data_IF_484528325794
#
_entry.id   IF_484528325794
#
_cell.length_a   1.000
_cell.length_b   1.000
_cell.length_c   1.000
_cell.angle_alpha   90.00
_cell.angle_beta   90.00
_cell.angle_gamma   90.00
#
_symmetry.space_group_name_H-M   'P 1'
#
loop_
_entity.id
_entity.type
_entity.pdbx_description
1 polymer ?
#
# COMPACT_ATOMS: atom_id res chain seq x y z
N UNK A 1 -26.26 -3.51 49.44
CA UNK A 1 -26.65 -2.27 48.63
C UNK A 1 -25.24 -1.22 49.10
N UNK A 2 -24.38 -1.02 48.47
CA UNK A 2 -23.37 -0.62 48.46
C UNK A 2 -23.65 1.18 48.74
N UNK A 3 -23.59 1.78 49.67
CA UNK A 3 -23.79 3.28 50.19
C UNK A 3 -22.98 3.55 49.72
N UNK A 4 -22.63 4.39 49.02
CA UNK A 4 -21.28 4.72 48.28
C UNK A 4 -21.95 6.29 48.23
N UNK A 5 -21.19 7.26 49.17
CA UNK A 5 -21.05 9.08 48.84
C UNK A 5 -21.13 9.11 47.70
N UNK A 6 -22.50 9.34 46.94
CA UNK A 6 -22.84 9.38 45.91
C UNK A 6 -21.52 10.76 44.85
N UNK A 7 -21.10 11.69 45.91
CA UNK A 7 -20.20 12.53 45.36
C UNK A 7 -19.17 11.74 44.77
N UNK A 8 -18.49 11.09 45.79
CA UNK A 8 -17.02 10.19 45.83
C UNK A 8 -17.17 9.38 44.67
N UNK A 9 -18.62 8.69 44.40
CA UNK A 9 -18.48 7.44 43.21
C UNK A 9 -18.20 8.33 41.77
N UNK A 10 -18.82 9.38 41.68
CA UNK A 10 -19.04 10.20 40.61
C UNK A 10 -17.63 10.82 40.47
N UNK A 11 -16.92 10.96 41.08
CA UNK A 11 -15.59 11.62 41.44
C UNK A 11 -14.12 10.63 40.55
N UNK A 12 -14.38 9.13 41.25
CA UNK A 12 -13.55 8.52 41.40
C UNK A 12 -13.90 7.47 39.51
N UNK A 13 -15.11 7.21 39.53
CA UNK A 13 -15.71 6.89 37.85
C UNK A 13 -15.19 7.64 36.51
N UNK A 14 -15.72 9.07 37.43
CA UNK A 14 -14.64 10.23 36.52
C UNK A 14 -13.61 10.20 36.15
N UNK A 15 -12.92 10.41 36.94
CA UNK A 15 -10.90 9.90 37.25
C UNK A 15 -10.63 9.14 36.33
N UNK A 16 -11.26 7.53 36.10
CA UNK A 16 -10.93 6.60 35.94
C UNK A 16 -11.03 6.60 34.40
N UNK A 17 -12.93 6.94 34.19
CA UNK A 17 -12.96 7.08 32.50
C UNK A 17 -12.00 8.27 31.99
N UNK A 18 -11.73 9.34 32.63
CA UNK A 18 -10.86 10.04 31.69
C UNK A 18 -9.02 9.93 31.32
N UNK A 19 -8.64 9.18 32.94
CA UNK A 19 -7.60 8.55 32.32
C UNK A 19 -6.80 7.68 31.60
N UNK A 20 -8.14 6.39 31.32
CA UNK A 20 -8.09 5.87 30.53
C UNK A 20 -8.60 6.28 28.55
N UNK A 21 -9.28 6.90 28.45
CA UNK A 21 -9.78 8.38 27.43
C UNK A 21 -8.63 8.71 26.88
N UNK A 22 -7.52 9.62 28.31
CA UNK A 22 -6.54 10.44 28.03
C UNK A 22 -5.28 9.61 27.38
N UNK A 23 -5.16 8.22 28.04
CA UNK A 23 -4.05 7.37 28.15
C UNK A 23 -4.36 6.33 27.01
N UNK A 24 -5.54 6.54 26.08
CA UNK A 24 -5.39 6.13 25.24
C UNK A 24 -5.41 6.69 23.61
N UNK A 25 -5.94 7.72 24.30
CA UNK A 25 -6.09 9.06 22.84
C UNK A 25 -4.62 9.51 22.38
N UNK A 26 -3.58 9.47 23.43
CA UNK A 26 -2.13 9.35 23.39
C UNK A 26 -1.58 8.76 23.25
N UNK A 27 -1.62 7.42 23.12
CA UNK A 27 -1.47 5.72 22.34
C UNK A 27 -1.70 6.22 20.96
N UNK A 28 -3.10 6.54 20.66
CA UNK A 28 -3.22 6.24 19.39
C UNK A 28 -2.86 7.87 18.67
N UNK A 29 -2.53 9.07 19.20
CA UNK A 29 -2.00 9.69 18.61
C UNK A 29 0.05 10.07 18.53
N UNK A 30 0.49 8.99 19.46
CA UNK A 30 1.76 8.46 19.58
C UNK A 30 2.38 8.09 18.27
N UNK A 31 1.13 7.41 17.54
CA UNK A 31 1.27 6.56 15.92
C UNK A 31 0.84 7.19 15.11
N UNK A 32 0.63 8.61 14.80
CA UNK A 32 0.04 9.33 13.87
C UNK A 32 0.51 8.97 12.80
N UNK A 33 2.02 8.77 12.49
CA UNK A 33 2.24 8.42 11.26
C UNK A 33 2.66 7.41 10.35
N UNK A 34 1.50 6.72 11.47
CA UNK A 34 1.14 5.32 11.19
C UNK A 34 -0.44 5.35 10.69
N UNK A 35 -0.48 6.56 10.74
CA UNK A 35 -2.59 6.53 10.58
C UNK A 35 -3.14 5.73 9.00
N UNK A 36 -4.06 5.47 9.07
CA UNK A 36 -5.04 4.88 8.16
C UNK A 36 -6.01 5.06 8.18
N UNK A 37 -7.27 5.03 7.08
CA UNK A 37 -8.43 5.17 7.59
C UNK A 37 -8.94 3.90 8.17
N UNK A 38 -10.28 4.68 8.69
CA UNK A 38 -11.04 3.86 9.81
C UNK A 38 -10.57 3.85 11.60
N UNK A 39 -8.84 4.07 11.35
CA UNK A 39 -8.33 4.68 13.16
C UNK A 39 -9.39 6.24 13.55
N UNK A 40 -9.93 7.21 12.74
CA UNK A 40 -10.82 7.85 13.01
C UNK A 40 -11.90 7.44 13.99
N UNK A 41 -11.99 6.48 13.19
CA UNK A 41 -14.03 5.78 13.61
C UNK A 41 -13.59 4.82 14.95
N UNK A 42 -12.40 4.11 15.14
CA UNK A 42 -11.83 3.22 16.34
C UNK A 42 -11.83 4.26 17.33
N UNK A 43 -11.21 5.91 17.19
CA UNK A 43 -11.23 6.42 18.24
C UNK A 43 -12.51 7.32 18.63
N UNK A 44 -12.95 7.36 17.39
CA UNK A 44 -14.97 7.56 18.27
C UNK A 44 -15.37 6.23 19.26
N UNK A 45 -14.77 4.63 18.82
CA UNK A 45 -15.86 3.87 19.21
C UNK A 45 -15.03 3.88 20.90
N UNK A 46 -13.65 3.65 21.25
CA UNK A 46 -12.60 4.17 22.24
C UNK A 46 -13.41 5.04 23.19
N UNK A 47 -14.08 6.21 22.80
CA UNK A 47 -14.27 7.46 23.50
C UNK A 47 -15.75 7.16 24.14
N UNK A 48 -16.71 6.64 22.72
CA UNK A 48 -18.09 6.14 23.56
C UNK A 48 -18.00 4.57 24.37
N UNK A 49 -16.92 4.11 24.21
CA UNK A 49 -16.72 2.89 25.52
C UNK A 49 -15.86 3.69 26.66
N UNK A 50 -14.97 4.72 26.48
CA UNK A 50 -15.25 5.54 27.62
C UNK A 50 -15.99 6.16 28.49
N UNK A 51 -16.75 6.49 27.98
CA UNK A 51 -18.11 6.76 28.52
C UNK A 51 -19.52 6.03 29.07
N UNK A 52 -19.21 4.96 28.34
CA UNK A 52 -20.06 3.72 28.70
C UNK A 52 -19.20 3.39 30.00
N UNK A 53 -18.39 3.33 30.27
CA UNK A 53 -17.54 2.97 31.62
C UNK A 53 -17.90 3.41 32.29
N UNK A 54 -17.62 4.30 32.44
CA UNK A 54 -18.14 5.95 33.40
C UNK A 54 -19.06 5.79 33.99
N UNK A 55 -20.31 5.29 33.07
CA UNK A 55 -21.72 5.12 33.85
C UNK A 55 -21.95 3.48 34.30
N UNK A 56 -21.28 2.71 33.98
CA UNK A 56 -21.02 1.85 34.85
C UNK A 56 -20.56 1.27 35.52
N UNK A 57 -19.39 2.35 35.96
CA UNK A 57 -18.34 2.37 37.48
C UNK A 57 -19.51 3.43 38.27
N UNK A 58 -20.11 4.54 37.49
CA UNK A 58 -20.84 5.17 38.47
C UNK A 58 -22.30 4.36 39.21
N UNK A 59 -22.38 3.63 38.77
CA UNK A 59 -23.95 2.89 39.06
C UNK A 59 -23.09 1.26 39.54
N UNK A 60 -22.30 1.15 39.75
CA UNK A 60 -21.38 -0.32 40.17
C UNK A 60 -21.85 -1.38 39.25
N UNK A 61 -22.64 -1.41 38.01
CA UNK A 61 -22.92 -2.20 36.99
C UNK A 61 -21.87 -3.44 36.94
N UNK A 62 -20.92 -4.56 37.38
CA UNK A 62 -20.07 -5.08 37.49
C UNK A 62 -20.21 -5.87 35.89
N UNK A 63 -21.24 -6.25 35.70
CA UNK A 63 -21.43 -6.62 34.31
C UNK A 63 -21.50 -5.95 33.03
N UNK A 64 -21.50 -4.44 32.91
CA UNK A 64 -21.34 -3.27 32.11
C UNK A 64 -20.54 -2.96 32.61
N UNK A 65 -19.93 -2.71 33.84
CA UNK A 65 -18.18 -2.80 33.77
C UNK A 65 -17.12 -3.76 33.05
N UNK A 66 -17.66 -5.17 33.13
CA UNK A 66 -16.75 -5.96 32.42
C UNK A 66 -17.19 -6.20 30.58
N UNK A 67 -17.86 -5.30 30.35
CA UNK A 67 -18.19 -5.48 28.72
C UNK A 67 -17.45 -4.48 28.16
N UNK A 68 -17.64 -3.39 29.21
CA UNK A 68 -17.04 -1.88 28.54
C UNK A 68 -15.48 -2.07 28.49
N UNK A 69 -14.72 -2.91 29.38
CA UNK A 69 -13.45 -2.95 29.57
C UNK A 69 -13.18 -3.95 28.12
N UNK A 70 -13.82 -5.33 27.90
CA UNK A 70 -13.78 -5.75 26.95
C UNK A 70 -13.74 -5.09 25.62
N UNK A 71 -14.92 -3.96 25.55
CA UNK A 71 -14.77 -3.51 24.46
C UNK A 71 -13.49 -2.69 24.17
N UNK A 72 -13.38 -2.21 25.24
CA UNK A 72 -11.70 -0.92 25.02
C UNK A 72 -10.76 -2.02 24.44
N UNK A 73 -10.38 -2.87 25.45
CA UNK A 73 -9.53 -4.26 24.74
C UNK A 73 -9.56 -4.20 23.26
N UNK A 74 -10.59 -4.54 22.58
CA UNK A 74 -10.61 -5.01 21.34
C UNK A 74 -10.53 -4.07 20.54
N UNK A 75 -10.81 -2.33 20.89
CA UNK A 75 -10.17 -1.60 19.50
C UNK A 75 -9.10 -1.29 20.23
N UNK A 76 -8.42 -1.21 21.32
CA UNK A 76 -6.98 -0.91 21.11
C UNK A 76 -6.15 -1.79 20.49
N UNK A 77 -6.88 -3.16 20.65
CA UNK A 77 -6.36 -4.35 20.01
C UNK A 77 -6.15 -4.16 18.49
N UNK A 78 -7.36 -3.82 17.74
CA UNK A 78 -7.61 -3.42 16.43
C UNK A 78 -6.97 -2.45 16.18
N UNK A 79 -6.82 -1.55 16.99
CA UNK A 79 -5.72 -0.29 16.40
C UNK A 79 -4.74 -0.71 16.25
N UNK A 80 -3.65 -1.52 17.47
CA UNK A 80 -2.31 -1.81 17.24
C UNK A 80 -2.25 -2.63 16.10
N UNK A 81 -3.05 -3.90 15.36
CA UNK A 81 -3.37 -4.22 14.25
C UNK A 81 -2.90 -3.15 12.77
N UNK A 82 -3.85 -2.35 13.21
CA UNK A 82 -3.76 -1.40 11.94
C UNK A 82 -2.01 -0.57 12.08
N UNK A 83 -2.20 -0.03 13.12
CA UNK A 83 -1.02 0.52 12.69
C UNK A 83 0.75 -0.29 12.51
N UNK A 84 0.70 -1.34 12.90
CA UNK A 84 1.38 -2.73 12.90
C UNK A 84 1.60 -2.58 11.39
N UNK A 85 0.35 -3.45 10.96
CA UNK A 85 0.47 -2.92 9.39
C UNK A 85 0.53 -1.86 8.73
N UNK A 86 0.21 -0.59 9.09
CA UNK A 86 0.96 0.25 7.88
C UNK A 86 2.24 0.66 7.99
N UNK A 87 2.76 0.12 9.51
CA UNK A 87 4.31 0.31 9.78
C UNK A 87 5.30 -0.83 8.94
N UNK A 88 4.55 -1.49 8.72
CA UNK A 88 5.22 -2.99 7.85
C UNK A 88 5.80 -2.31 6.59
N UNK A 89 4.57 -1.64 5.68
CA UNK A 89 4.49 -1.25 4.32
C UNK A 89 5.53 -0.40 4.21
N UNK A 90 5.39 0.74 5.56
CA UNK A 90 6.71 2.01 5.71
C UNK A 90 7.94 1.61 5.75
N UNK A 91 7.67 0.82 6.54
CA UNK A 91 9.57 0.28 6.84
C UNK A 91 10.19 -0.74 5.16
N UNK A 92 9.49 -1.09 5.00
CA UNK A 92 9.17 -2.27 4.11
C UNK A 92 10.11 -1.45 2.46
N UNK A 93 9.38 -0.56 2.23
CA UNK A 93 10.07 0.55 1.19
C UNK A 93 10.82 1.58 1.93
N UNK A 94 10.96 2.06 3.16
CA UNK A 94 12.47 2.02 3.07
C UNK A 94 13.53 1.50 3.65
N UNK A 95 13.58 0.18 3.19
CA UNK A 95 14.22 -0.86 3.40
C UNK A 95 14.73 -1.04 1.85
N UNK A 96 14.46 -0.49 1.10
CA UNK A 96 14.34 -1.02 -0.55
C UNK A 96 13.47 -2.20 -0.88
N UNK A 97 12.49 -2.44 0.13
CA UNK A 97 11.63 -4.00 -0.33
C UNK A 97 10.21 -3.02 -0.66
N UNK A 98 9.93 -2.21 -0.98
CA UNK A 98 8.72 -1.88 -1.59
C UNK A 98 7.46 -3.01 -1.55
N UNK A 99 6.26 -3.11 -1.61
CA UNK A 99 5.04 -3.40 -1.91
C UNK A 99 4.78 -3.41 -3.57
N UNK A 100 5.18 -4.72 -3.80
CA UNK A 100 5.40 -4.92 -5.35
C UNK A 100 4.27 -4.11 -6.23
N UNK A 101 3.11 -4.00 -5.85
CA UNK A 101 2.48 -3.56 -6.42
C UNK A 101 1.94 -1.58 -6.15
N UNK A 102 3.15 -1.10 -5.31
CA UNK A 102 2.88 0.39 -5.14
C UNK A 102 3.00 0.95 -6.09
N UNK A 103 4.12 0.88 -7.46
CA UNK A 103 3.79 1.58 -8.51
C UNK A 103 2.68 1.99 -9.05
N UNK A 104 1.46 1.12 -9.06
CA UNK A 104 0.19 1.12 -10.14
C UNK A 104 -1.26 1.05 -9.13
N UNK A 105 -0.61 1.78 -7.77
CA UNK A 105 -1.71 2.08 -6.96
C UNK A 105 -1.46 3.41 -5.96
N UNK A 106 -2.75 4.06 -5.51
CA UNK A 106 -2.22 5.48 -5.81
C UNK A 106 -2.67 5.12 -3.88
N UNK A 107 -3.09 4.93 -3.07
CA UNK A 107 -3.09 4.44 -1.69
C UNK A 107 -2.41 3.05 -1.16
N UNK A 108 -1.77 2.79 -0.38
CA UNK A 108 -1.45 1.47 -0.04
C UNK A 108 -2.97 1.21 0.77
N UNK A 109 -2.57 -0.48 0.65
CA UNK A 109 -4.11 -1.08 1.13
C UNK A 109 -4.03 -0.95 2.64
N UNK A 110 -5.54 -0.97 3.02
CA UNK A 110 -5.24 -0.90 4.05
C UNK A 110 -5.22 -2.24 4.91
N UNK A 111 -5.95 -2.30 6.59
CA UNK A 111 -5.70 -3.51 7.23
C UNK A 111 -6.87 -4.56 6.66
N UNK A 112 -8.30 -3.79 6.76
CA UNK A 112 -9.48 -4.12 6.22
C UNK A 112 -9.35 -4.81 4.88
N UNK A 113 -9.20 -3.63 3.91
CA UNK A 113 -9.08 -4.42 2.63
C UNK A 113 -8.08 -5.79 2.37
N UNK A 114 -7.26 -5.90 3.46
CA UNK A 114 -6.63 -7.45 3.34
C UNK A 114 -7.60 -8.70 3.30
N UNK A 115 -7.97 -7.93 4.82
CA UNK A 115 -8.86 -9.21 5.25
C UNK A 115 -10.60 -9.19 4.27
N UNK A 116 -10.84 -8.10 3.93
CA UNK A 116 -12.01 -8.13 3.65
C UNK A 116 -12.52 -7.18 2.11
N UNK A 117 -11.36 -7.17 1.11
CA UNK A 117 -11.92 -6.89 0.22
C UNK A 117 -12.71 -7.50 -0.43
N UNK A 118 -13.21 -8.29 -0.87
CA UNK A 118 -14.52 -8.90 -1.25
C UNK A 118 -15.40 -8.68 -0.97
N UNK A 119 -15.37 -8.58 0.34
CA UNK A 119 -16.93 -8.26 1.20
C UNK A 119 -17.52 -6.60 1.10
N UNK A 120 -15.95 -5.52 0.96
CA UNK A 120 -16.05 -4.60 1.00
C UNK A 120 -16.34 -3.89 -0.77
N UNK A 121 -16.34 -4.74 -1.55
CA UNK A 121 -16.76 -4.87 -2.85
C UNK A 121 -15.03 -3.34 -3.49
N UNK A 122 -13.86 -3.53 -2.78
CA UNK A 122 -12.54 -3.00 -3.10
C UNK A 122 -11.65 -4.01 -3.69
N UNK A 123 -10.55 -3.64 -4.33
CA UNK A 123 -9.57 -4.23 -4.76
C UNK A 123 -9.05 -5.29 -4.05
N UNK A 124 -8.92 -6.73 -3.69
CA UNK A 124 -7.85 -7.04 -2.99
C UNK A 124 -6.27 -6.99 -3.31
N UNK A 125 -5.62 -6.20 -3.12
CA UNK A 125 -4.57 -5.51 -3.79
C UNK A 125 -3.78 -6.48 -3.23
N UNK A 126 -3.62 -6.85 -1.69
CA UNK A 126 -2.40 -7.81 -1.45
C UNK A 126 -2.91 -9.25 -1.50
N UNK A 127 -4.18 -9.75 -1.68
CA UNK A 127 -4.69 -11.29 -2.24
C UNK A 127 -3.70 -11.61 -3.49
N UNK A 128 -4.67 -10.63 -4.53
CA UNK A 128 -3.49 -10.48 -5.57
C UNK A 128 -2.20 -10.18 -5.55
N UNK A 129 -0.92 -9.42 -4.66
CA UNK A 129 0.12 -9.50 -5.01
C UNK A 129 0.97 -11.05 -4.48
N UNK A 130 0.42 -11.64 -3.22
CA UNK A 130 0.49 -13.13 -2.66
C UNK A 130 0.17 -14.02 -3.36
N UNK A 131 -0.85 -14.51 -4.13
CA UNK A 131 -1.30 -15.32 -4.65
C UNK A 131 -0.90 -15.20 -5.95
N UNK A 132 -0.91 -13.93 -6.68
CA UNK A 132 -0.67 -13.91 -7.97
C UNK A 132 0.96 -13.54 -8.33
N UNK A 133 1.02 -12.69 -7.96
CA UNK A 133 2.51 -11.61 -8.34
C UNK A 133 3.60 -12.02 -7.68
N UNK A 134 3.86 -12.51 -6.40
CA UNK A 134 5.00 -12.64 -6.12
C UNK A 134 5.13 -13.77 -5.87
N UNK A 135 4.36 -15.37 -6.35
CA UNK A 135 4.92 -16.86 -6.93
C UNK A 135 5.18 -16.48 -8.22
N UNK A 136 4.55 -15.98 -9.20
CA UNK A 136 4.82 -15.95 -10.31
C UNK A 136 6.22 -15.49 -10.77
N UNK A 137 6.99 -14.43 -10.05
CA UNK A 137 8.23 -13.85 -10.19
C UNK A 137 8.79 -14.99 -9.23
N UNK A 138 8.91 -14.98 -8.17
CA UNK A 138 9.51 -16.47 -7.88
C UNK A 138 9.71 -17.79 -8.47
N UNK A 139 9.13 -17.97 -9.43
CA UNK A 139 9.12 -19.48 -10.01
C UNK A 139 8.38 -19.86 -9.20
N UNK A 140 7.19 -19.75 -8.10
CA UNK A 140 6.70 -20.47 -7.61
C UNK A 140 5.38 -20.78 -8.49
N UNK A 141 4.81 -21.68 -8.17
CA UNK A 141 2.95 -21.90 -8.43
C UNK A 141 2.09 -21.07 -7.79
N UNK A 142 1.29 -20.12 -8.72
CA UNK A 142 0.31 -19.03 -8.48
C UNK A 142 -0.93 -19.44 -8.63
N UNK A 143 -1.81 -19.19 -7.66
CA UNK A 143 -3.39 -19.74 -7.27
C UNK A 143 -3.86 -20.01 -8.76
N UNK A 144 -5.06 -20.66 -8.70
CA UNK A 144 -5.57 -20.90 -10.18
C UNK A 144 -6.16 -20.19 -10.56
N UNK A 145 -6.96 -18.94 -9.71
CA UNK A 145 -7.57 -17.77 -10.36
C UNK A 145 -6.73 -16.63 -11.18
N UNK A 146 -5.63 -16.75 -11.36
CA UNK A 146 -4.48 -16.45 -12.04
C UNK A 146 -4.20 -16.31 -13.20
N UNK A 147 -4.75 -17.41 -13.49
CA UNK A 147 -4.66 -18.06 -15.15
C UNK A 147 -5.54 -16.92 -16.20
N UNK A 148 -6.25 -16.07 -16.03
CA UNK A 148 -6.74 -15.40 -16.78
C UNK A 148 -7.70 -13.95 -16.41
N UNK A 149 -7.16 -13.03 -16.68
CA UNK A 149 -7.72 -11.39 -17.03
C UNK A 149 -8.98 -11.52 -16.17
N UNK A 150 -9.71 -12.67 -16.95
CA UNK A 150 -11.41 -12.44 -15.76
C UNK A 150 -11.34 -12.83 -14.58
N UNK A 151 -10.69 -13.71 -14.31
CA UNK A 151 -10.36 -15.08 -13.24
C UNK A 151 -9.80 -13.87 -12.11
N UNK A 152 -8.50 -12.93 -12.54
CA UNK A 152 -8.23 -12.24 -11.76
C UNK A 152 -9.02 -10.73 -11.38
N UNK A 153 -9.84 -10.71 -12.29
CA UNK A 153 -10.86 -9.48 -12.18
C UNK A 153 -11.77 -9.72 -11.35
N UNK A 154 -12.13 -10.95 -11.37
CA UNK A 154 -13.83 -11.84 -10.84
C UNK A 154 -13.26 -11.81 -9.34
N UNK A 155 -11.76 -12.56 -9.30
CA UNK A 155 -11.54 -12.94 -7.72
C UNK A 155 -11.14 -11.85 -6.90
N UNK A 156 -10.24 -10.42 -7.50
CA UNK A 156 -9.51 -9.65 -6.89
C UNK A 156 -10.34 -8.20 -7.24
N UNK A 157 -10.97 -8.41 -7.92
CA UNK A 157 -11.82 -7.02 -8.40
C UNK A 157 -10.53 -5.87 -8.85
N UNK A 158 -9.41 -6.39 -9.63
CA UNK A 158 -8.61 -5.66 -10.44
C UNK A 158 -8.16 -6.39 -11.98
N UNK A 159 -8.45 -5.36 -12.87
CA UNK A 159 -8.36 -5.33 -13.88
C UNK A 159 -6.69 -4.59 -14.23
N UNK A 160 -5.99 -6.34 -14.35
CA UNK A 160 -4.54 -6.35 -14.08
C UNK A 160 -3.79 -5.58 -15.68
N UNK A 161 -4.48 -6.21 -16.94
CA UNK A 161 -4.01 -5.60 -17.69
C UNK A 161 -4.36 -3.82 -18.01
N UNK A 162 -5.52 -3.26 -17.66
CA UNK A 162 -5.14 -1.71 -17.59
C UNK A 162 -4.58 -1.10 -16.42
N UNK A 163 -4.11 -1.93 -15.58
CA UNK A 163 -2.98 -1.25 -14.49
C UNK A 163 -1.61 -1.26 -15.38
N UNK A 164 -1.31 -2.15 -15.83
CA UNK A 164 0.03 -2.52 -16.72
C UNK A 164 -0.24 -1.17 -17.87
N UNK A 165 -1.30 -1.23 -18.95
CA UNK A 165 -1.27 -0.54 -19.71
C UNK A 165 -1.28 1.02 -19.23
N UNK A 166 -2.18 1.18 -18.06
CA UNK A 166 -1.89 3.01 -17.51
C UNK A 166 -0.70 3.25 -16.87
N UNK A 167 0.23 2.08 -16.30
CA UNK A 167 1.66 2.40 -15.97
C UNK A 167 2.49 2.61 -17.15
N UNK A 168 2.47 1.57 -18.03
CA UNK A 168 3.18 1.71 -19.37
C UNK A 168 2.89 3.71 -20.16
N UNK A 169 1.94 4.09 -20.24
CA UNK A 169 1.16 5.19 -20.49
C UNK A 169 1.84 6.16 -19.66
N UNK A 170 2.26 6.17 -18.22
CA UNK A 170 2.47 6.81 -17.76
C UNK A 170 4.43 6.94 -17.43
N UNK A 171 4.66 5.71 -17.84
CA UNK A 171 6.13 5.40 -17.98
C UNK A 171 6.73 6.34 -19.54
N UNK A 172 5.66 6.29 -20.20
CA UNK A 172 6.51 6.35 -22.06
C UNK A 172 5.67 8.07 -21.84
N UNK A 173 5.06 8.75 -21.09
CA UNK A 173 5.08 9.87 -21.22
C UNK A 173 6.17 10.59 -20.13
N UNK A 174 6.53 10.12 -19.00
CA UNK A 174 7.66 10.77 -18.22
C UNK A 174 9.05 10.52 -19.22
N UNK A 175 9.13 9.60 -19.93
CA UNK A 175 10.51 9.29 -20.78
C UNK A 175 10.16 10.45 -21.95
N UNK A 176 9.14 10.56 -22.66
CA UNK A 176 8.61 11.96 -23.78
C UNK A 176 9.36 13.25 -23.21
N UNK A 177 8.91 13.41 -21.77
CA UNK A 177 9.09 14.74 -20.91
C UNK A 177 10.26 14.55 -21.05
N UNK A 178 11.65 13.61 -20.23
CA UNK A 178 12.76 13.86 -20.54
C UNK A 178 13.57 14.05 -21.71
N UNK A 179 13.30 13.44 -22.89
CA UNK A 179 13.52 13.69 -24.13
C UNK A 179 13.61 14.52 -24.64
N UNK A 180 12.42 15.38 -24.75
CA UNK A 180 11.89 16.62 -25.40
C UNK A 180 12.53 17.88 -24.60
N UNK A 181 13.28 17.52 -23.45
CA UNK A 181 13.63 18.69 -22.41
C UNK A 181 12.72 19.15 -21.52
N UNK A 182 11.46 18.90 -21.44
CA UNK A 182 10.42 19.40 -20.27
C UNK A 182 10.48 19.38 -18.88
N UNK A 183 11.64 18.08 -18.60
CA UNK A 183 12.18 17.90 -17.22
C UNK A 183 13.51 17.72 -17.45
N UNK A 184 14.11 18.51 -17.08
CA UNK A 184 15.66 19.48 -17.15
C UNK A 184 16.31 18.84 -15.69
N UNK A 185 15.78 18.50 -14.34
CA UNK A 185 16.61 18.70 -13.49
C UNK A 185 15.93 17.31 -12.45
N UNK A 186 16.71 16.55 -11.90
CA UNK A 186 16.42 15.47 -10.72
C UNK A 186 15.73 16.42 -9.50
N UNK A 187 15.30 17.40 -9.10
CA UNK A 187 14.72 17.90 -8.22
C UNK A 187 13.22 17.67 -8.90
N UNK A 188 12.98 18.15 -10.31
CA UNK A 188 12.15 17.99 -11.15
C UNK A 188 11.18 16.55 -11.18
N UNK A 189 11.96 15.89 -11.45
CA UNK A 189 11.52 14.38 -11.55
C UNK A 189 11.04 14.45 -10.39
N UNK A 190 11.92 14.32 -9.52
CA UNK A 190 11.86 13.49 -8.34
C UNK A 190 9.78 13.87 -7.54
N UNK A 191 10.15 15.01 -7.80
CA UNK A 191 9.04 15.70 -7.28
C UNK A 191 7.43 15.67 -8.04
N UNK A 192 7.73 15.24 -9.46
CA UNK A 192 6.82 14.62 -10.10
C UNK A 192 6.48 12.89 -9.76
N UNK A 193 7.69 11.92 -9.36
CA UNK A 193 7.41 10.89 -8.84
C UNK A 193 6.82 11.05 -7.23
N UNK A 194 7.08 12.11 -6.77
CA UNK A 194 5.92 12.47 -5.17
C UNK A 194 5.16 12.44 -5.64
N UNK A 195 4.19 13.26 -6.40
CA UNK A 195 3.09 13.74 -7.27
C UNK A 195 2.13 12.68 -7.79
N UNK A 196 2.96 11.52 -7.72
CA UNK A 196 2.89 9.85 -8.39
C UNK A 196 2.45 10.54 -10.44
N UNK A 197 2.58 12.13 -10.56
CA UNK A 197 2.33 12.49 -12.10
C UNK A 197 3.46 11.89 -12.91
N UNK A 198 4.69 10.95 -12.78
CA UNK A 198 5.39 10.07 -13.49
C UNK A 198 5.06 8.97 -12.90
N UNK A 199 5.85 8.10 -13.55
CA UNK A 199 6.28 6.90 -13.52
C UNK A 199 8.13 6.69 -13.04
N UNK A 200 8.80 5.44 -12.39
CA UNK A 200 10.35 5.59 -12.82
C UNK A 200 10.33 4.86 -14.05
N UNK A 201 11.26 5.20 -14.77
CA UNK A 201 11.60 4.49 -16.01
C UNK A 201 13.01 4.72 -16.32
N UNK A 202 13.70 3.40 -16.65
CA UNK A 202 15.15 3.37 -16.82
C UNK A 202 15.98 4.82 -17.33
N UNK A 203 16.78 4.89 -16.42
CA UNK A 203 17.55 6.26 -16.77
C UNK A 203 18.91 4.97 -16.34
N UNK A 204 19.86 6.23 -16.86
CA UNK A 204 21.68 6.20 -17.26
C UNK A 204 21.69 6.32 -15.39
N UNK A 205 22.43 6.50 -14.33
CA UNK A 205 23.02 6.72 -13.32
C UNK A 205 23.32 8.36 -13.35
N UNK A 206 23.59 9.12 -12.68
CA UNK A 206 23.44 10.25 -12.31
C UNK A 206 24.95 10.57 -12.73
N UNK A 207 26.28 9.85 -12.67
CA UNK A 207 27.33 10.23 -12.58
C UNK A 207 27.70 9.75 -14.58
N UNK A 208 27.00 8.80 -14.70
CA UNK A 208 27.02 8.64 -16.21
C UNK A 208 26.53 9.85 -17.39
N UNK A 209 27.31 10.32 -17.72
CA UNK A 209 27.22 11.79 -18.78
C UNK A 209 26.92 10.97 -19.80
N UNK A 210 25.99 11.26 -20.75
CA UNK A 210 25.43 10.48 -22.35
C UNK A 210 26.66 10.54 -23.11
N UNK A 211 27.77 11.64 -22.98
CA UNK A 211 29.18 11.40 -24.00
C UNK A 211 29.74 10.87 -23.45
N UNK A 212 30.43 10.04 -22.53
CA UNK A 212 30.85 9.13 -21.83
C UNK A 212 30.53 7.78 -22.06
N UNK A 213 29.58 7.43 -22.86
CA UNK A 213 29.20 6.27 -23.18
C UNK A 213 29.78 6.15 -24.17
N UNK A 214 30.68 5.24 -24.71
CA UNK A 214 30.80 4.75 -25.85
C UNK A 214 30.06 3.65 -26.39
N UNK A 215 29.29 3.87 -28.08
CA UNK A 215 28.25 3.94 -28.57
C UNK A 215 28.26 2.16 -28.97
N UNK A 216 29.55 1.69 -28.90
CA UNK A 216 30.02 0.49 -29.24
C UNK A 216 30.48 -0.31 -27.59
N UNK A 217 30.29 0.17 -26.47
CA UNK A 217 30.43 -0.36 -25.33
C UNK A 217 29.01 -1.21 -24.85
N UNK A 218 29.24 -2.55 -24.46
CA UNK A 218 28.12 -3.26 -24.06
C UNK A 218 27.29 -2.65 -22.49
N UNK A 219 28.30 -1.68 -22.06
CA UNK A 219 27.69 -1.11 -20.82
C UNK A 219 26.34 -0.19 -21.01
N UNK A 220 25.47 -0.52 -20.34
CA UNK A 220 24.11 -0.09 -20.18
C UNK A 220 23.08 0.10 -21.36
N UNK A 221 23.75 -0.91 -22.22
CA UNK A 221 22.89 -1.15 -23.66
C UNK A 221 21.50 -1.46 -23.23
N UNK A 222 21.38 -2.28 -22.33
CA UNK A 222 19.95 -3.07 -21.60
C UNK A 222 18.82 -1.50 -21.42
N UNK A 223 19.63 -0.49 -20.42
CA UNK A 223 19.04 0.52 -19.66
C UNK A 223 18.61 1.50 -20.95
N UNK A 224 19.56 1.68 -21.59
CA UNK A 224 19.50 2.88 -22.91
C UNK A 224 18.65 1.96 -24.20
N UNK A 225 18.65 0.90 -24.40
CA UNK A 225 17.17 0.21 -25.31
C UNK A 225 15.89 0.06 -24.54
N UNK A 226 15.60 0.05 -23.45
CA UNK A 226 14.35 -0.08 -22.72
C UNK A 226 14.10 1.91 -22.35
N UNK A 227 14.87 3.19 -22.48
CA UNK A 227 14.39 4.05 -22.37
C UNK A 227 14.08 4.18 -23.83
N UNK A 228 14.78 3.75 -25.04
CA UNK A 228 14.54 4.40 -26.18
C UNK A 228 12.84 3.72 -26.63
N UNK A 229 12.81 2.27 -26.09
CA UNK A 229 11.51 1.56 -26.43
C UNK A 229 10.46 2.11 -25.88
N UNK A 230 10.64 2.94 -24.52
CA UNK A 230 9.61 3.58 -24.16
C UNK A 230 9.28 4.78 -25.08
N UNK A 231 10.18 5.56 -25.74
CA UNK A 231 10.24 6.72 -26.31
C UNK A 231 9.10 6.36 -27.44
N UNK A 232 10.06 5.53 -28.17
CA UNK A 232 9.71 5.27 -30.14
C UNK A 232 8.50 4.12 -29.84
N UNK A 233 8.07 3.26 -28.99
CA UNK A 233 6.99 2.02 -29.39
C UNK A 233 5.37 2.44 -28.93
N UNK A 234 4.98 2.13 -29.71
CA UNK A 234 3.77 2.39 -29.61
C UNK A 234 2.97 1.50 -29.14
N UNK A 235 3.81 0.35 -28.34
CA UNK A 235 2.99 -0.41 -27.58
C UNK A 235 4.02 -1.49 -26.43
N UNK A 236 3.67 -2.18 -25.92
CA UNK A 236 4.75 -2.44 -24.66
C UNK A 236 5.64 -3.33 -25.34
N UNK A 237 6.87 -3.67 -25.18
CA UNK A 237 7.62 -4.30 -25.50
C UNK A 237 8.67 -5.02 -24.75
N UNK A 238 8.98 -6.58 -24.83
CA UNK A 238 9.42 -7.71 -24.26
C UNK A 238 10.12 -7.08 -23.13
N UNK A 239 11.28 -5.74 -23.57
CA UNK A 239 12.11 -5.25 -22.71
C UNK A 239 11.46 -4.04 -21.62
N UNK A 240 10.68 -3.36 -22.00
CA UNK A 240 9.72 -2.78 -21.12
C UNK A 240 9.26 -3.38 -19.76
N UNK A 241 8.48 -4.61 -20.20
CA UNK A 241 7.72 -5.69 -19.98
C UNK A 241 8.77 -6.42 -18.49
N UNK A 242 9.87 -6.77 -18.89
CA UNK A 242 10.84 -7.43 -17.96
C UNK A 242 10.89 -6.09 -16.87
N UNK A 243 11.02 -4.66 -16.86
CA UNK A 243 11.38 -3.70 -16.56
C UNK A 243 10.03 -3.26 -14.89
N UNK A 244 8.80 -3.85 -15.69
CA UNK A 244 7.28 -3.93 -14.90
C UNK A 244 7.32 -5.22 -13.87
N UNK A 245 7.26 -5.30 -12.56
CA UNK A 245 6.94 -6.09 -12.39
C UNK A 245 5.57 -6.73 -12.78
N UNK A 246 4.58 -6.05 -12.55
CA UNK A 246 3.75 -6.71 -12.74
C UNK A 246 3.44 -7.51 -14.41
N UNK A 247 3.78 -6.37 -14.90
CA UNK A 247 3.96 -7.19 -16.84
C UNK A 247 4.61 -8.27 -16.59
N UNK A 248 5.66 -8.39 -16.20
CA UNK A 248 6.46 -9.85 -15.97
C UNK A 248 5.69 -11.11 -15.38
N UNK A 249 5.19 -10.21 -14.03
CA UNK A 249 4.33 -11.70 -14.06
C UNK A 249 3.07 -12.31 -14.34
N UNK A 250 2.55 -11.61 -15.35
CA UNK A 250 1.00 -11.63 -16.01
C UNK A 250 1.97 -12.02 -17.52
N UNK A 251 3.19 -11.79 -17.95
CA UNK A 251 3.06 -12.45 -19.08
C UNK A 251 3.86 -14.24 -18.71
N UNK A 252 4.33 -14.35 -17.33
CA UNK A 252 4.97 -15.54 -16.88
C UNK A 252 3.54 -16.34 -16.79
N UNK A 253 2.61 -16.04 -16.28
CA UNK A 253 1.34 -16.65 -16.35
C UNK A 253 0.34 -16.52 -17.33
N UNK A 254 1.12 -16.44 -18.80
CA UNK A 254 0.40 -15.91 -19.54
C UNK A 254 -1.23 -15.24 -19.77
N UNK A 255 -1.16 -14.58 -18.96
CA UNK A 255 -1.95 -13.80 -19.45
C UNK A 255 -1.82 -12.58 -20.29
N UNK A 256 -0.90 -12.05 -20.39
CA UNK A 256 -0.36 -11.01 -21.44
C UNK A 256 0.34 -11.62 -22.21
N UNK A 257 -0.17 -11.80 -23.94
CA UNK A 257 0.82 -12.19 -24.68
C UNK A 257 2.16 -11.03 -25.07
N UNK A 258 2.90 -11.51 -24.22
CA UNK A 258 4.17 -10.74 -25.11
C UNK A 258 5.16 -11.68 -25.06
N UNK A 259 5.83 -12.35 -26.18
CA UNK A 259 6.71 -12.62 -26.41
C UNK A 259 8.20 -12.59 -25.38
N UNK A 260 8.61 -13.16 -25.15
CA UNK A 260 9.93 -13.33 -24.35
C UNK A 260 11.21 -12.33 -25.05
N UNK A 261 11.88 -11.74 -24.35
CA UNK A 261 13.32 -10.76 -24.73
C UNK A 261 13.96 -11.59 -25.40
N UNK A 262 14.26 -11.51 -26.77
CA UNK A 262 15.48 -12.06 -27.23
C UNK A 262 16.59 -12.24 -26.57
N UNK A 263 17.57 -13.28 -26.25
CA UNK A 263 18.84 -13.48 -25.44
C UNK A 263 19.79 -12.89 -26.09
N UNK A 264 20.50 -11.81 -26.07
CA UNK A 264 21.40 -10.66 -26.20
C UNK A 264 22.60 -11.87 -26.75
#
# INVERSE_FOLDING_TARGET
MINFDDKKTLIVSLAISLIVLFSGLVHMLGQWNYYEEGHGILAIVFAIACFALFFSLRFADITKIISAVILLGLVIFYANQKFEWRKSYIDDSNNGKPFILSPYITTYPTLEERHFGSLLGVPSWVQFAEECIEPSLKGNKAARDCKSSSSINDTYGIDALKLVNTHFTRMKRTAQKIEGGQMKSKRQYQRCLVNKTCAIIPLLPAHVEAEDIDRQSQDHIATRTMFWSLVNDPKISPEICEFMDLCRALRDLDVMPIEKPKAL
#
